data_IF_399389776653
#
_entry.id   IF_399389776653
#
_cell.length_a   1.000
_cell.length_b   1.000
_cell.length_c   1.000
_cell.angle_alpha   90.00
_cell.angle_beta   90.00
_cell.angle_gamma   90.00
#
_symmetry.space_group_name_H-M   'P 1'
#
loop_
_entity.id
_entity.type
_entity.pdbx_description
1 polymer ?
#
# COMPACT_ATOMS: atom_id res chain seq x y z
N UNK A 1 54.42 -56.19 -2.66
CA UNK A 1 54.57 -55.74 -4.14
C UNK A 1 53.81 -56.07 -5.15
N UNK A 2 53.26 -54.95 -5.54
CA UNK A 2 52.59 -54.86 -6.99
C UNK A 2 51.23 -55.92 -7.56
N UNK A 3 50.19 -55.89 -8.13
CA UNK A 3 49.62 -54.46 -8.86
C UNK A 3 48.84 -55.39 -9.58
N UNK A 4 47.78 -54.26 -9.93
CA UNK A 4 46.92 -54.37 -11.11
C UNK A 4 45.52 -55.67 -11.03
N UNK A 5 44.52 -54.25 -11.30
CA UNK A 5 43.33 -54.74 -12.04
C UNK A 5 43.66 -55.75 -13.46
N UNK A 6 42.54 -56.23 -13.88
CA UNK A 6 41.94 -55.63 -15.33
C UNK A 6 40.10 -56.31 -14.93
N UNK A 7 39.38 -55.27 -15.41
CA UNK A 7 38.02 -55.47 -16.21
C UNK A 7 37.73 -56.53 -17.25
N UNK A 8 36.92 -56.64 -17.83
CA UNK A 8 35.72 -56.59 -18.79
C UNK A 8 34.51 -57.47 -17.82
N UNK A 9 33.62 -57.06 -18.40
CA UNK A 9 32.30 -57.26 -19.43
C UNK A 9 30.91 -57.45 -19.16
N UNK A 10 30.41 -56.36 -19.91
CA UNK A 10 28.86 -56.22 -20.25
C UNK A 10 27.88 -56.78 -19.79
N UNK A 11 25.92 -56.62 -19.65
CA UNK A 11 25.71 -55.71 -20.37
C UNK A 11 24.25 -55.39 -19.97
N UNK A 12 22.89 -54.91 -20.59
CA UNK A 12 21.61 -53.76 -19.90
C UNK A 12 20.51 -55.00 -19.92
N UNK A 13 19.89 -54.23 -19.26
CA UNK A 13 18.47 -54.46 -19.65
C UNK A 13 17.60 -53.00 -19.04
N UNK A 14 16.55 -52.73 -20.13
CA UNK A 14 15.56 -52.33 -19.79
C UNK A 14 14.12 -52.57 -19.85
N UNK A 15 13.17 -51.93 -18.61
CA UNK A 15 11.78 -51.93 -18.84
C UNK A 15 10.78 -52.31 -19.87
N UNK A 16 9.35 -52.64 -19.21
CA UNK A 16 8.40 -52.64 -18.65
C UNK A 16 7.42 -53.76 -18.50
N UNK A 17 6.43 -54.09 -18.18
CA UNK A 17 4.85 -52.98 -18.12
C UNK A 17 3.78 -53.17 -17.10
N UNK A 18 3.46 -51.98 -16.77
CA UNK A 18 1.76 -51.50 -17.00
C UNK A 18 1.17 -52.13 -15.87
N UNK A 19 0.52 -51.33 -14.76
CA UNK A 19 -1.05 -51.96 -14.51
C UNK A 19 -1.18 -50.39 -13.54
N UNK A 20 -2.39 -49.74 -14.29
CA UNK A 20 -3.22 -48.55 -13.27
C UNK A 20 -4.50 -49.22 -12.77
N UNK A 21 -5.49 -48.07 -12.08
CA UNK A 21 -6.49 -47.75 -12.92
C UNK A 21 -6.25 -46.04 -12.21
N UNK A 22 -6.92 -45.24 -12.99
CA UNK A 22 -7.59 -44.33 -13.14
C UNK A 22 -8.83 -44.06 -11.92
N UNK A 23 -9.29 -42.75 -11.44
CA UNK A 23 -9.89 -41.67 -11.64
C UNK A 23 -9.77 -40.95 -11.09
N UNK A 24 -9.85 -39.43 -11.04
CA UNK A 24 -10.51 -38.26 -10.79
C UNK A 24 -9.91 -37.45 -9.75
N UNK A 25 -9.14 -36.65 -9.80
CA UNK A 25 -10.06 -34.83 -9.69
C UNK A 25 -8.58 -33.76 -9.90
N UNK A 26 -9.20 -33.02 -10.45
CA UNK A 26 -9.03 -31.64 -11.33
C UNK A 26 -7.19 -31.39 -11.07
N UNK A 27 -6.32 -31.31 -11.82
CA UNK A 27 -4.87 -30.62 -11.87
C UNK A 27 -5.21 -29.18 -11.79
N UNK A 28 -5.07 -28.66 -10.67
CA UNK A 28 -4.08 -27.46 -10.36
C UNK A 28 -3.18 -27.38 -11.52
N UNK A 29 -2.84 -26.35 -12.19
CA UNK A 29 -1.29 -26.16 -13.20
C UNK A 29 -0.50 -25.55 -11.94
N UNK A 30 0.85 -26.49 -11.56
CA UNK A 30 1.89 -25.57 -11.27
C UNK A 30 2.48 -24.61 -12.15
N UNK A 31 2.68 -22.68 -11.54
CA UNK A 31 3.13 -22.02 -12.48
C UNK A 31 4.24 -22.58 -12.50
N UNK A 32 4.72 -22.53 -14.36
CA UNK A 32 5.73 -22.54 -14.61
C UNK A 32 6.38 -20.95 -14.35
N UNK A 33 6.93 -21.04 -13.35
CA UNK A 33 7.48 -19.91 -12.81
C UNK A 33 8.02 -18.25 -14.02
N UNK A 34 8.22 -19.16 -15.04
CA UNK A 34 9.11 -18.81 -16.02
C UNK A 34 8.42 -18.35 -17.42
N UNK A 35 6.53 -18.20 -17.44
CA UNK A 35 5.94 -18.26 -18.87
C UNK A 35 4.68 -17.58 -18.24
N UNK A 36 4.54 -16.38 -17.82
CA UNK A 36 3.66 -15.32 -17.36
C UNK A 36 3.87 -14.47 -18.62
N UNK A 37 2.81 -14.22 -19.42
CA UNK A 37 2.45 -12.82 -20.22
C UNK A 37 2.62 -11.39 -19.59
N UNK A 38 2.32 -11.85 -18.34
CA UNK A 38 2.15 -10.27 -17.71
C UNK A 38 3.09 -10.39 -16.48
N UNK A 39 4.55 -9.14 -16.38
CA UNK A 39 5.34 -8.76 -15.31
C UNK A 39 4.88 -7.65 -14.26
N UNK A 40 5.50 -8.39 -13.12
CA UNK A 40 5.48 -7.63 -11.79
C UNK A 40 6.28 -6.95 -11.40
N UNK A 41 6.08 -5.40 -11.58
CA UNK A 41 7.20 -4.44 -11.19
C UNK A 41 7.47 -3.78 -10.14
N UNK A 42 8.32 -4.06 -9.56
CA UNK A 42 8.25 -3.74 -7.69
C UNK A 42 9.68 -2.49 -8.04
N UNK A 43 9.77 -1.66 -6.51
CA UNK A 43 10.35 -0.85 -6.71
C UNK A 43 10.30 0.81 -7.27
N UNK A 44 9.46 0.55 -7.78
CA UNK A 44 9.34 1.88 -8.65
C UNK A 44 9.12 3.19 -7.15
N UNK A 45 9.24 4.60 -8.43
CA UNK A 45 9.28 5.88 -7.34
C UNK A 45 7.86 6.21 -7.21
N UNK A 46 7.35 5.80 -6.16
CA UNK A 46 5.98 6.85 -5.80
C UNK A 46 6.09 8.20 -6.17
N UNK A 47 6.95 9.24 -6.33
CA UNK A 47 6.24 10.20 -6.19
C UNK A 47 6.08 10.70 -7.76
N UNK A 48 6.34 10.18 -8.78
CA UNK A 48 5.56 10.39 -9.72
C UNK A 48 3.83 10.00 -10.13
N UNK A 49 3.31 11.12 -10.62
CA UNK A 49 2.21 10.69 -11.26
C UNK A 49 2.02 9.26 -11.60
N UNK A 50 0.87 8.96 -11.39
CA UNK A 50 0.54 7.36 -11.87
C UNK A 50 0.33 7.71 -13.42
N UNK A 51 -0.14 8.65 -14.28
CA UNK A 51 -0.33 8.68 -15.72
C UNK A 51 1.14 8.97 -16.48
N UNK A 52 1.68 9.71 -15.38
CA UNK A 52 2.91 9.58 -16.42
C UNK A 52 4.10 8.72 -15.43
N UNK A 53 3.82 7.41 -14.93
CA UNK A 53 4.35 6.71 -14.38
C UNK A 53 4.37 5.59 -15.31
N UNK A 54 2.83 5.47 -16.10
CA UNK A 54 2.64 4.68 -17.13
C UNK A 54 2.73 4.81 -18.32
N UNK A 55 3.38 5.83 -18.98
CA UNK A 55 4.04 6.18 -19.81
C UNK A 55 4.81 6.10 -20.12
N UNK A 56 5.73 5.95 -18.83
CA UNK A 56 7.28 5.89 -18.88
C UNK A 56 7.42 4.26 -18.92
N UNK A 57 6.83 3.81 -18.17
CA UNK A 57 6.51 2.14 -18.54
C UNK A 57 6.46 1.92 -19.73
N UNK A 58 5.48 1.78 -20.12
CA UNK A 58 4.99 1.74 -21.42
C UNK A 58 6.09 1.94 -22.54
N UNK A 59 7.09 3.29 -22.61
CA UNK A 59 7.94 3.77 -23.07
C UNK A 59 9.48 3.19 -23.25
N UNK A 60 9.56 2.53 -21.83
CA UNK A 60 10.66 1.83 -21.64
C UNK A 60 10.19 0.53 -21.93
N UNK A 61 8.95 -0.15 -22.02
CA UNK A 61 9.40 -1.39 -22.35
C UNK A 61 8.69 -1.81 -23.93
N UNK A 62 8.17 -0.41 -24.76
CA UNK A 62 7.90 -0.77 -25.92
C UNK A 62 8.98 -1.44 -26.78
N UNK A 63 10.29 -1.18 -26.11
CA UNK A 63 12.18 -1.87 -27.06
C UNK A 63 11.51 -2.79 -26.81
N UNK A 64 10.99 -4.15 -26.68
CA UNK A 64 11.15 -5.63 -26.26
C UNK A 64 9.84 -6.00 -27.36
N UNK A 65 8.81 -5.36 -26.71
CA UNK A 65 7.94 -5.98 -27.52
C UNK A 65 6.47 -4.68 -27.45
N UNK A 66 5.13 -5.86 -28.12
CA UNK A 66 4.23 -4.61 -28.12
C UNK A 66 3.12 -4.73 -26.61
N UNK A 67 2.72 -3.58 -25.92
CA UNK A 67 2.66 -3.20 -24.66
C UNK A 67 1.04 -3.58 -25.06
N UNK A 68 0.17 -4.31 -24.29
CA UNK A 68 -1.28 -3.89 -24.09
C UNK A 68 -1.91 -3.08 -23.11
N UNK A 69 -1.32 -3.58 -22.13
CA UNK A 69 -1.98 -2.78 -20.78
C UNK A 69 -0.95 -2.18 -20.05
N UNK A 70 -1.05 -1.44 -19.03
CA UNK A 70 -0.35 -0.77 -17.62
C UNK A 70 -1.16 -0.72 -16.60
N UNK A 71 -0.78 -1.32 -15.57
CA UNK A 71 -1.98 -1.16 -14.68
C UNK A 71 -0.66 -0.90 -13.48
N UNK A 72 -1.30 0.49 -12.95
CA UNK A 72 -0.62 0.67 -11.97
C UNK A 72 -1.53 1.40 -10.71
N UNK A 73 -1.28 1.35 -9.54
CA UNK A 73 -2.42 1.65 -8.33
C UNK A 73 -1.22 3.19 -7.82
N UNK A 74 -1.71 3.64 -6.81
CA UNK A 74 -0.98 5.00 -6.00
C UNK A 74 -1.49 4.37 -4.94
N UNK A 75 -2.40 3.27 -4.44
CA UNK A 75 -2.59 3.02 -2.82
C UNK A 75 -1.00 3.00 -1.92
N UNK A 76 -1.28 3.53 -0.96
CA UNK A 76 0.57 3.51 0.17
C UNK A 76 1.14 1.69 -0.04
N UNK A 77 0.37 0.44 0.03
CA UNK A 77 0.58 -0.60 -0.34
C UNK A 77 1.20 -1.32 -1.58
N UNK A 78 0.56 -0.30 -2.58
CA UNK A 78 0.43 -1.32 -3.86
C UNK A 78 1.52 -0.09 -5.17
N UNK A 79 1.89 0.99 -4.10
CA UNK A 79 2.21 2.30 -4.97
C UNK A 79 3.40 2.03 -5.72
N UNK A 80 4.06 1.16 -5.11
CA UNK A 80 5.46 0.72 -5.18
C UNK A 80 5.57 -0.39 -6.38
N UNK A 81 4.18 -0.93 -6.71
CA UNK A 81 3.95 -1.87 -7.84
C UNK A 81 3.27 -2.00 -8.66
N UNK A 82 3.57 -2.38 -9.92
CA UNK A 82 2.61 -2.24 -11.13
C UNK A 82 2.94 -3.73 -12.12
N UNK A 83 1.75 -3.83 -12.78
CA UNK A 83 1.97 -5.10 -14.00
C UNK A 83 1.50 -4.18 -15.18
N UNK A 84 2.56 -4.82 -15.67
CA UNK A 84 2.45 -4.32 -17.48
C UNK A 84 2.10 -6.15 -18.42
N UNK A 85 1.73 -5.62 -18.94
CA UNK A 85 0.76 -7.17 -20.12
C UNK A 85 1.22 -6.55 -21.11
N UNK A 86 1.89 -8.53 -21.72
CA UNK A 86 2.48 -8.08 -23.21
C UNK A 86 1.86 -9.36 -23.96
N UNK A 87 1.64 -8.87 -25.29
CA UNK A 87 1.11 -10.37 -26.33
C UNK A 87 1.76 -11.25 -25.88
N UNK A 88 3.11 -11.88 -26.02
CA UNK A 88 3.41 -13.18 -25.69
C UNK A 88 4.06 -12.99 -24.66
N UNK A 89 4.35 -14.61 -24.31
CA UNK A 89 5.49 -15.12 -22.64
C UNK A 89 7.05 -14.57 -23.13
N UNK A 90 7.14 -14.99 -24.54
CA UNK A 90 8.17 -15.01 -25.08
C UNK A 90 9.04 -13.45 -24.92
N UNK A 91 8.17 -12.36 -25.25
CA UNK A 91 8.54 -11.09 -24.90
C UNK A 91 8.55 -10.41 -23.46
N UNK A 92 7.62 -11.31 -22.75
CA UNK A 92 7.69 -11.16 -21.37
C UNK A 92 9.27 -11.27 -20.74
N UNK A 93 9.40 -12.50 -20.84
CA UNK A 93 10.25 -13.00 -20.56
C UNK A 93 12.10 -11.82 -21.22
N UNK A 94 12.15 -11.82 -22.47
CA UNK A 94 12.76 -10.65 -22.94
C UNK A 94 13.28 -9.65 -21.80
N UNK A 95 11.85 -8.62 -21.68
CA UNK A 95 11.95 -7.47 -21.12
C UNK A 95 12.35 -8.01 -19.03
N UNK A 96 11.82 -8.90 -18.68
CA UNK A 96 12.17 -9.06 -17.52
C UNK A 96 13.82 -9.29 -17.54
N UNK A 97 14.70 -10.07 -18.11
CA UNK A 97 16.04 -10.23 -18.12
C UNK A 97 16.71 -8.84 -18.56
N UNK A 98 16.09 -7.83 -19.67
CA UNK A 98 16.72 -6.84 -20.21
C UNK A 98 16.20 -5.71 -19.73
N UNK A 99 14.89 -6.04 -18.74
CA UNK A 99 14.63 -4.83 -17.51
C UNK A 99 15.32 -4.92 -16.75
N UNK A 100 15.31 -5.27 -16.08
CA UNK A 100 15.62 -5.85 -14.64
C UNK A 100 17.28 -5.04 -14.33
N UNK A 101 17.88 -4.72 -15.69
CA UNK A 101 19.53 -4.31 -15.83
C UNK A 101 18.71 -2.39 -16.12
N UNK A 102 18.12 -2.07 -16.29
CA UNK A 102 17.68 -0.59 -16.41
C UNK A 102 17.11 0.05 -15.77
N UNK A 103 17.66 0.97 -15.24
CA UNK A 103 17.49 2.13 -13.34
C UNK A 103 16.56 2.73 -14.41
N UNK A 104 15.39 3.02 -13.84
CA UNK A 104 14.01 4.00 -14.23
C UNK A 104 14.33 4.91 -12.96
N UNK A 105 15.56 6.46 -13.91
CA UNK A 105 15.48 7.76 -13.90
C UNK A 105 16.22 7.42 -12.15
N UNK A 106 16.19 6.66 -11.38
CA UNK A 106 16.86 7.24 -9.83
C UNK A 106 16.77 5.98 -9.04
N UNK A 107 16.15 4.46 -9.06
CA UNK A 107 16.02 3.57 -8.44
C UNK A 107 16.33 2.19 -9.43
N UNK A 108 16.45 1.15 -9.12
CA UNK A 108 16.91 -0.23 -9.82
C UNK A 108 15.04 -1.12 -9.53
N UNK A 109 14.52 -1.12 -10.53
CA UNK A 109 13.56 -1.68 -10.81
C UNK A 109 13.44 -3.36 -10.41
N UNK A 110 12.99 -4.03 -9.72
CA UNK A 110 12.76 -5.32 -9.80
C UNK A 110 11.55 -6.03 -10.50
N UNK A 111 11.92 -6.77 -11.55
CA UNK A 111 10.83 -7.41 -11.91
C UNK A 111 11.00 -8.96 -11.90
N UNK A 112 9.68 -9.35 -12.05
CA UNK A 112 9.40 -10.75 -11.58
C UNK A 112 7.89 -10.68 -12.33
N UNK A 113 7.52 -12.35 -12.45
CA UNK A 113 6.64 -12.97 -13.51
C UNK A 113 5.31 -12.68 -12.28
N UNK A 114 3.97 -12.25 -13.40
CA UNK A 114 2.85 -12.11 -11.82
C UNK A 114 2.42 -13.35 -11.86
N UNK A 115 2.01 -13.58 -10.58
CA UNK A 115 1.04 -14.86 -10.56
C UNK A 115 0.21 -15.48 -10.74
N UNK A 116 -0.66 -14.45 -11.82
CA UNK A 116 -1.97 -14.36 -11.98
C UNK A 116 -2.22 -13.90 -13.88
N UNK A 117 -2.91 -14.31 -14.23
CA UNK A 117 -2.85 -13.77 -16.02
C UNK A 117 -3.30 -12.32 -15.94
N UNK A 118 -3.09 -11.51 -16.12
CA UNK A 118 -3.54 -10.09 -16.55
C UNK A 118 -5.05 -10.10 -17.56
N UNK A 119 -5.88 -8.83 -17.19
CA UNK A 119 -7.35 -9.19 -17.97
C UNK A 119 -7.18 -8.50 -19.12
N UNK A 120 -6.64 -7.96 -19.64
CA UNK A 120 -5.34 -7.88 -20.89
C UNK A 120 -5.28 -8.80 -21.69
N UNK A 121 -4.67 -9.75 -21.31
CA UNK A 121 -4.34 -10.76 -21.72
C UNK A 121 -5.09 -11.87 -21.81
N UNK A 122 -6.21 -11.88 -20.80
CA UNK A 122 -7.02 -13.03 -21.06
C UNK A 122 -8.36 -12.45 -22.09
N UNK A 123 -8.88 -11.27 -22.12
CA UNK A 123 -9.36 -10.26 -23.52
C UNK A 123 -9.14 -10.93 -24.67
N UNK A 124 -7.50 -11.02 -25.01
CA UNK A 124 -7.16 -11.45 -26.68
C UNK A 124 -6.97 -12.75 -27.02
N UNK A 125 -6.79 -13.54 -25.91
CA UNK A 125 -6.19 -14.90 -25.92
C UNK A 125 -8.03 -15.56 -25.91
N UNK A 126 -8.69 -15.57 -25.04
CA UNK A 126 -10.31 -15.77 -24.30
C UNK A 126 -11.24 -14.81 -23.90
N UNK A 127 -11.57 -13.91 -25.06
CA UNK A 127 -12.47 -12.96 -25.05
C UNK A 127 -14.05 -13.52 -24.18
N UNK A 128 -14.25 -15.10 -24.17
CA UNK A 128 -15.52 -15.78 -23.88
C UNK A 128 -15.19 -15.94 -22.24
N UNK A 129 -13.92 -16.06 -21.74
CA UNK A 129 -13.24 -16.34 -20.05
C UNK A 129 -13.39 -14.79 -19.42
N UNK A 130 -13.53 -13.83 -20.18
CA UNK A 130 -12.79 -12.97 -19.55
C UNK A 130 -13.90 -12.32 -18.31
N UNK A 131 -15.34 -12.25 -18.35
CA UNK A 131 -16.23 -11.84 -17.61
C UNK A 131 -16.22 -12.57 -15.94
N UNK A 132 -16.29 -13.94 -16.53
CA UNK A 132 -15.74 -15.28 -15.70
C UNK A 132 -14.30 -14.71 -14.69
N UNK A 133 -13.08 -14.44 -15.19
CA UNK A 133 -12.18 -13.95 -14.63
C UNK A 133 -12.27 -12.88 -13.67
N UNK A 134 -12.32 -11.19 -14.35
CA UNK A 134 -12.84 -10.19 -13.62
C UNK A 134 -13.99 -10.79 -12.46
N UNK A 135 -14.65 -11.67 -12.68
CA UNK A 135 -15.55 -11.44 -11.25
C UNK A 135 -15.21 -12.25 -10.28
N UNK A 136 -14.03 -13.24 -10.57
CA UNK A 136 -13.40 -14.41 -9.72
C UNK A 136 -12.56 -13.33 -8.98
N UNK A 137 -11.86 -12.64 -10.21
CA UNK A 137 -11.01 -11.53 -9.10
C UNK A 137 -11.41 -10.81 -8.25
N UNK A 138 -12.72 -9.88 -8.32
CA UNK A 138 -13.47 -9.55 -7.97
C UNK A 138 -14.03 -9.54 -6.53
N UNK A 139 -14.59 -11.68 -6.41
CA UNK A 139 -14.56 -12.00 -5.56
C UNK A 139 -13.62 -12.45 -4.45
N UNK A 140 -12.32 -12.96 -5.16
CA UNK A 140 -11.63 -12.95 -4.50
C UNK A 140 -10.67 -11.98 -3.39
N UNK A 141 -10.92 -10.47 -4.43
CA UNK A 141 -10.76 -9.01 -3.72
C UNK A 141 -11.50 -8.76 -2.52
N UNK A 142 -12.73 -9.16 -2.85
CA UNK A 142 -13.90 -8.97 -1.92
C UNK A 142 -13.49 -9.83 -0.66
N UNK A 143 -13.25 -11.06 -0.70
CA UNK A 143 -13.18 -12.21 0.50
C UNK A 143 -11.77 -11.91 1.29
N UNK A 144 -10.96 -11.67 0.71
CA UNK A 144 -9.57 -10.86 0.95
C UNK A 144 -10.09 -9.76 1.87
N UNK A 145 -10.69 -8.71 1.58
CA UNK A 145 -10.99 -7.55 1.95
C UNK A 145 -11.96 -7.86 3.34
N UNK A 146 -12.44 -8.69 3.54
CA UNK A 146 -13.39 -9.11 4.69
C UNK A 146 -12.88 -10.06 5.57
N UNK A 147 -11.73 -10.81 4.96
CA UNK A 147 -10.88 -12.33 6.03
C UNK A 147 -9.47 -11.91 6.33
N UNK A 148 -8.61 -10.17 5.75
CA UNK A 148 -7.52 -9.74 5.88
C UNK A 148 -8.06 -9.35 7.94
N UNK A 149 -7.40 -10.47 8.38
CA UNK A 149 -7.32 -9.92 10.21
C UNK A 149 -7.14 -9.23 10.89
N UNK A 150 -6.05 -8.00 9.92
CA UNK A 150 -5.32 -6.94 10.20
C UNK A 150 -6.54 -5.53 9.45
N UNK A 151 -7.04 -5.71 8.43
CA UNK A 151 -7.90 -4.80 8.57
C UNK A 151 -9.61 -5.36 9.44
N UNK A 152 -9.80 -6.23 10.02
CA UNK A 152 -10.71 -6.53 10.67
C UNK A 152 -10.48 -6.22 12.06
N UNK A 153 -9.07 -6.00 12.40
CA UNK A 153 -8.20 -5.16 14.02
C UNK A 153 -8.74 -3.79 13.42
N UNK A 154 -8.57 -3.28 12.71
CA UNK A 154 -8.89 -1.70 11.98
C UNK A 154 -10.05 -1.37 12.40
N UNK A 155 -10.95 -2.18 11.38
CA UNK A 155 -12.08 -1.98 11.45
C UNK A 155 -12.98 -1.77 13.31
N UNK A 156 -12.82 -3.02 13.99
CA UNK A 156 -12.93 -3.37 15.35
C UNK A 156 -12.47 -2.05 16.05
N UNK A 157 -11.33 -1.51 15.74
CA UNK A 157 -10.90 -0.08 16.17
C UNK A 157 -11.48 0.69 16.16
N UNK A 158 -12.44 1.35 15.12
CA UNK A 158 -12.79 2.32 14.37
C UNK A 158 -14.09 2.21 15.16
N UNK A 159 -14.75 0.96 15.19
CA UNK A 159 -16.26 0.87 15.18
C UNK A 159 -16.45 0.63 16.74
N UNK A 160 -15.37 0.41 17.75
CA UNK A 160 -15.18 0.54 19.16
C UNK A 160 -14.44 2.27 19.50
N UNK A 161 -13.96 3.21 18.72
CA UNK A 161 -13.77 4.20 18.67
C UNK A 161 -15.17 4.96 18.84
N UNK A 162 -16.25 4.78 18.07
CA UNK A 162 -17.23 5.12 17.26
C UNK A 162 -18.39 4.58 18.50
N UNK A 163 -17.96 3.74 19.09
CA UNK A 163 -19.23 3.32 20.36
C UNK A 163 -18.85 3.62 21.45
N UNK A 164 -17.54 4.15 21.58
CA UNK A 164 -16.89 4.77 23.21
C UNK A 164 -17.54 6.12 22.59
N UNK A 165 -17.82 7.29 22.13
CA UNK A 165 -18.62 8.38 21.86
C UNK A 165 -19.46 8.26 23.12
N UNK A 166 -20.30 6.63 22.86
CA UNK A 166 -21.38 7.24 24.11
C UNK A 166 -21.22 6.60 25.44
N UNK A 167 -20.10 6.83 25.84
CA UNK A 167 -20.28 6.40 27.52
C UNK A 167 -19.14 5.41 27.90
N UNK A 168 -18.02 6.27 28.11
CA UNK A 168 -16.82 6.09 29.51
C UNK A 168 -15.89 7.33 29.15
N UNK A 169 -14.84 7.31 30.23
CA UNK A 169 -14.46 8.84 30.39
C UNK A 169 -13.47 9.62 29.18
N UNK A 170 -14.05 11.09 29.39
CA UNK A 170 -13.31 11.51 28.07
C UNK A 170 -11.94 11.50 28.52
N UNK A 171 -11.41 10.96 27.86
CA UNK A 171 -9.92 10.54 27.86
C UNK A 171 -9.80 12.07 27.60
N UNK A 172 -9.01 13.15 28.34
CA UNK A 172 -8.23 14.22 28.67
C UNK A 172 -7.07 14.34 27.65
N UNK A 173 -7.61 14.40 26.08
CA UNK A 173 -6.65 14.63 25.20
C UNK A 173 -6.44 16.40 25.55
N UNK A 174 -5.38 16.83 25.54
CA UNK A 174 -4.96 18.33 25.74
C UNK A 174 -5.20 18.83 24.38
N UNK A 175 -6.08 20.15 24.29
CA UNK A 175 -6.90 20.87 23.68
C UNK A 175 -6.25 22.40 23.58
N UNK A 176 -5.53 22.61 22.29
CA UNK A 176 -4.36 23.61 22.30
C UNK A 176 -5.32 24.77 21.48
N UNK A 177 -5.55 25.91 21.86
CA UNK A 177 -6.15 27.09 21.33
C UNK A 177 -5.38 28.01 20.61
N UNK A 178 -5.69 28.19 19.69
CA UNK A 178 -4.85 28.87 18.52
C UNK A 178 -5.54 30.62 18.83
N UNK A 179 -4.81 31.74 19.36
CA UNK A 179 -4.93 33.06 19.45
C UNK A 179 -4.43 33.88 18.23
N UNK A 180 -5.11 34.62 17.99
CA UNK A 180 -4.54 35.82 17.38
C UNK A 180 -4.41 37.15 17.81
N UNK A 181 -3.38 37.09 18.60
CA UNK A 181 -3.18 38.24 19.37
C UNK A 181 -2.38 39.12 18.51
N UNK A 182 -2.80 40.52 18.76
CA UNK A 182 -1.70 41.89 18.61
C UNK A 182 -0.43 41.74 19.60
N UNK A 183 0.93 41.84 18.50
CA UNK A 183 2.01 41.80 19.20
C UNK A 183 2.20 42.40 20.54
N UNK A 184 1.43 43.27 20.92
CA UNK A 184 0.91 43.93 22.45
C UNK A 184 0.51 43.27 23.75
N UNK A 185 0.12 42.27 23.55
CA UNK A 185 -0.03 40.78 24.69
C UNK A 185 1.34 40.23 25.08
N UNK A 186 1.58 40.64 26.30
CA UNK A 186 2.07 39.86 27.13
C UNK A 186 1.97 38.50 27.68
N UNK A 187 2.55 37.25 27.81
CA UNK A 187 2.14 35.97 28.60
C UNK A 187 1.74 35.82 29.60
N UNK A 188 2.27 36.83 30.62
CA UNK A 188 1.82 37.04 31.68
C UNK A 188 0.31 37.47 31.39
N UNK A 189 -0.30 38.16 30.80
CA UNK A 189 -1.53 38.63 30.66
C UNK A 189 -2.27 37.26 30.16
N UNK A 190 -1.72 36.86 29.07
CA UNK A 190 -2.64 35.21 28.64
C UNK A 190 -2.68 34.17 29.70
N UNK A 191 -1.97 34.22 30.86
CA UNK A 191 -1.57 33.22 31.79
C UNK A 191 -2.74 33.97 32.62
N UNK A 192 -2.85 35.19 33.17
CA UNK A 192 -3.76 36.36 34.13
C UNK A 192 -5.23 35.98 33.82
N UNK A 193 -5.99 35.80 32.02
CA UNK A 193 -6.96 35.42 31.89
C UNK A 193 -7.24 34.08 31.49
N UNK A 194 -6.14 33.15 31.37
CA UNK A 194 -6.59 31.74 30.99
C UNK A 194 -6.32 30.49 32.16
N UNK A 195 -5.72 31.40 33.27
CA UNK A 195 -5.40 30.71 34.25
C UNK A 195 -6.92 30.52 35.25
N UNK A 196 -8.12 31.72 35.04
CA UNK A 196 -8.74 31.48 35.80
C UNK A 196 -10.38 30.30 35.30
N UNK A 197 -9.61 29.69 33.85
CA UNK A 197 -10.33 28.47 33.78
C UNK A 197 -9.63 27.00 34.37
N UNK A 198 -10.36 26.21 34.39
CA UNK A 198 -9.96 25.22 35.05
C UNK A 198 -9.12 24.61 34.25
N UNK A 199 -8.23 23.45 34.69
CA UNK A 199 -7.61 22.45 33.43
C UNK A 199 -6.22 23.24 32.58
N UNK A 200 -5.85 24.65 33.06
CA UNK A 200 -4.95 24.62 32.42
C UNK A 200 -3.14 24.22 32.19
N UNK A 201 -3.09 24.02 31.27
CA UNK A 201 -1.82 23.38 30.91
C UNK A 201 -0.34 24.20 30.80
N UNK A 202 -0.38 24.72 29.84
CA UNK A 202 0.93 25.68 29.31
C UNK A 202 0.11 26.83 28.49
N UNK A 203 0.45 27.87 29.02
CA UNK A 203 0.11 28.90 28.17
C UNK A 203 1.48 29.95 26.99
N UNK A 204 1.44 30.05 25.96
CA UNK A 204 2.53 30.83 25.47
C UNK A 204 2.09 31.56 24.51
N UNK A 205 3.00 32.88 23.74
CA UNK A 205 2.37 33.77 23.54
C UNK A 205 1.20 33.75 22.24
N UNK A 206 1.18 32.77 21.44
CA UNK A 206 -0.57 32.29 20.74
C UNK A 206 -0.83 31.09 20.98
N UNK A 207 -0.39 29.97 22.06
CA UNK A 207 -0.93 29.20 22.38
C UNK A 207 -1.46 28.79 23.54
N UNK A 208 -2.70 28.31 23.82
CA UNK A 208 -3.21 27.89 25.34
C UNK A 208 -3.88 26.45 25.21
N UNK A 209 -2.95 26.08 26.16
CA UNK A 209 -3.19 24.49 26.35
C UNK A 209 -4.37 23.90 27.41
N UNK A 210 -5.23 23.58 27.76
CA UNK A 210 -5.76 22.48 28.33
C UNK A 210 -6.10 21.25 28.11
N UNK A 211 -5.38 20.63 29.34
CA UNK A 211 -5.83 19.26 29.80
C UNK A 211 -7.13 18.60 29.33
N UNK A 212 -8.06 19.29 29.07
CA UNK A 212 -9.63 19.09 29.13
C UNK A 212 -10.20 19.75 27.85
N UNK A 213 -10.74 19.24 27.07
CA UNK A 213 -12.00 19.85 25.91
C UNK A 213 -12.70 20.75 26.21
N UNK A 214 -13.21 20.35 27.17
CA UNK A 214 -14.52 20.71 27.32
C UNK A 214 -14.21 22.43 28.51
N UNK A 215 -12.77 22.52 29.04
CA UNK A 215 -12.14 23.55 29.81
C UNK A 215 -11.70 24.12 28.60
N UNK A 216 -11.66 24.06 27.54
CA UNK A 216 -10.99 24.88 26.55
C UNK A 216 -11.96 25.49 25.78
N UNK A 217 -13.44 24.44 25.16
CA UNK A 217 -14.51 25.17 24.67
C UNK A 217 -14.71 26.25 25.56
N UNK A 218 -15.19 26.10 27.10
CA UNK A 218 -15.43 27.53 27.74
C UNK A 218 -14.64 28.20 27.71
N UNK A 219 -13.43 28.18 28.08
CA UNK A 219 -12.48 29.46 27.67
C UNK A 219 -12.88 30.07 26.44
N UNK A 220 -12.79 29.54 25.09
CA UNK A 220 -13.09 29.54 24.04
C UNK A 220 -14.28 30.50 24.02
N UNK A 221 -15.41 30.36 24.45
CA UNK A 221 -16.30 30.73 24.11
C UNK A 221 -16.24 31.50 24.61
N UNK A 222 -15.91 31.80 26.39
CA UNK A 222 -16.15 33.31 27.17
C UNK A 222 -15.06 34.35 26.63
N UNK A 223 -14.03 33.97 26.29
CA UNK A 223 -12.97 34.71 25.45
C UNK A 223 -12.87 35.24 23.92
N UNK A 224 -13.53 34.73 23.12
CA UNK A 224 -13.76 34.89 21.84
C UNK A 224 -14.47 36.35 21.11
N UNK A 225 -14.86 36.63 22.15
CA UNK A 225 -14.80 38.34 21.98
C UNK A 225 -14.09 39.31 22.70
N UNK A 226 -13.08 39.08 23.27
CA UNK A 226 -12.39 39.32 24.39
C UNK A 226 -11.20 40.25 23.35
N UNK A 227 -11.42 41.57 23.04
CA UNK A 227 -10.37 42.35 23.29
C UNK A 227 -9.21 42.65 23.70
N UNK A 228 -8.23 41.48 23.89
CA UNK A 228 -7.15 42.43 24.78
C UNK A 228 -6.39 43.74 23.83
N UNK A 229 -7.02 44.51 24.41
CA UNK A 229 -6.80 45.99 23.84
C UNK A 229 -5.66 46.19 24.83
N UNK A 230 -4.43 46.29 24.41
CA UNK A 230 -2.91 46.91 25.02
C UNK A 230 -2.96 47.86 25.28
N UNK A 231 -4.18 48.96 26.08
CA UNK A 231 -3.83 49.64 26.24
C UNK A 231 -3.56 49.58 28.48
N UNK A 232 -2.05 50.02 27.98
CA UNK A 232 -1.99 50.54 29.90
C UNK A 232 -2.49 51.72 29.97
N UNK A 233 -3.80 51.67 30.19
CA UNK A 233 -4.31 52.78 31.13
C UNK A 233 -3.22 52.99 32.59
N UNK A 234 -2.47 53.36 32.86
CA UNK A 234 -1.90 53.67 34.34
C UNK A 234 -3.20 54.58 35.03
N UNK A 235 -2.49 53.58 36.64
CA UNK A 235 -3.08 54.78 37.37
C UNK A 235 -2.11 54.17 38.55
#
# INVERSE_FOLDING_TARGET
MSAARPHPEQQPVAAPPTESPIVADETAPAPEEDASETLYIQNLNERIKIPVLKASLRGLFKSYGEVLDVVAHNNLADARSSFVSFESADIAKKAAEGGSRVSVVFKPIQISFARTRSDAVVNKLEPSVLDAHKARRLQHKKDTRYTNPLKQKFKAKRLAAESDVGAAPVARRPAILFLQISESVTKDQLNALFSQYPNLHESDIAFVEYLDEGSATVAKDALHNYKLDGENRSR
#
